data_IF_151530431895
#
_entry.id   IF_151530431895
#
_cell.length_a   1.000
_cell.length_b   1.000
_cell.length_c   1.000
_cell.angle_alpha   90.00
_cell.angle_beta   90.00
_cell.angle_gamma   90.00
#
_symmetry.space_group_name_H-M   'P 1'
#
loop_
_entity.id
_entity.type
_entity.pdbx_description
1 polymer ?
#
# COMPACT_ATOMS: atom_id res chain seq x y z
N UNK A 1 -9.25 26.07 3.59
CA UNK A 1 -9.00 25.19 4.73
C UNK A 1 -9.21 23.64 4.02
N UNK A 2 -8.86 23.33 2.89
CA UNK A 2 -9.32 21.96 1.74
C UNK A 2 -7.84 21.10 1.61
N UNK A 3 -7.03 21.58 2.18
CA UNK A 3 -5.56 20.70 1.41
C UNK A 3 -5.18 19.67 2.00
N UNK A 4 -5.98 19.52 3.79
CA UNK A 4 -5.09 18.94 4.72
C UNK A 4 -5.95 17.40 4.72
N UNK A 5 -6.74 17.34 3.26
CA UNK A 5 -7.81 16.23 3.49
C UNK A 5 -7.24 15.17 2.46
N UNK A 6 -6.79 16.25 1.40
CA UNK A 6 -6.26 15.40 0.14
C UNK A 6 -5.11 14.72 0.43
N UNK A 7 -4.33 15.01 1.32
CA UNK A 7 -2.67 14.76 1.56
C UNK A 7 -3.16 13.52 2.35
N UNK A 8 -3.86 13.31 3.77
CA UNK A 8 -4.19 12.27 4.34
C UNK A 8 -4.53 10.90 3.07
N UNK A 9 -5.19 11.24 2.11
CA UNK A 9 -6.03 10.11 1.18
C UNK A 9 -4.94 9.55 0.46
N UNK A 10 -3.92 10.62 -0.45
CA UNK A 10 -2.89 10.65 -1.12
C UNK A 10 -1.73 9.31 -0.58
N UNK A 11 -1.97 9.32 0.27
CA UNK A 11 -0.99 8.39 1.08
C UNK A 11 -1.45 7.37 2.65
N UNK A 12 -2.48 7.34 2.56
CA UNK A 12 -3.25 6.22 2.42
C UNK A 12 -3.53 5.56 1.02
N UNK A 13 -3.83 6.17 -0.01
CA UNK A 13 -3.62 5.98 -0.92
C UNK A 13 -2.37 5.16 -1.47
N UNK A 14 -1.28 5.39 -0.91
CA UNK A 14 0.48 4.93 -1.13
C UNK A 14 0.31 3.70 -0.45
N UNK A 15 -0.72 3.06 0.59
CA UNK A 15 -0.86 1.88 1.12
C UNK A 15 -2.46 0.98 0.78
N UNK A 16 -3.03 2.02 0.42
CA UNK A 16 -4.26 1.18 -0.73
C UNK A 16 -3.75 1.08 -1.80
N UNK A 17 -2.57 1.50 -2.91
CA UNK A 17 -1.77 1.34 -3.81
C UNK A 17 -0.42 1.81 -4.06
N UNK A 18 -0.07 0.78 -2.98
CA UNK A 18 0.84 -0.20 -3.48
C UNK A 18 0.23 -1.15 -4.63
N UNK A 19 -0.70 -1.04 -5.19
CA UNK A 19 -1.63 -1.55 -5.80
C UNK A 19 -2.10 -0.20 -7.55
N UNK A 20 -1.18 0.46 -7.29
CA UNK A 20 -1.17 1.81 -8.44
C UNK A 20 -0.10 2.49 -9.37
N UNK A 21 0.32 1.92 -10.22
CA UNK A 21 1.62 2.46 -11.69
C UNK A 21 1.64 1.41 -12.71
N UNK A 22 2.47 1.74 -13.42
CA UNK A 22 2.30 1.94 -15.09
C UNK A 22 3.37 0.88 -15.96
N UNK A 23 2.34 0.41 -16.96
CA UNK A 23 3.66 0.40 -18.44
C UNK A 23 2.80 0.93 -19.52
N UNK A 24 3.56 1.50 -20.48
CA UNK A 24 3.08 1.64 -22.07
C UNK A 24 3.42 0.43 -22.48
N UNK A 25 3.13 0.05 -23.83
CA UNK A 25 3.19 -0.54 -24.74
C UNK A 25 3.06 -2.38 -24.10
N UNK A 26 2.35 -3.28 -24.68
CA UNK A 26 1.87 -3.60 -26.09
C UNK A 26 0.52 -4.22 -25.69
N UNK A 27 0.21 -4.73 -26.85
CA UNK A 27 -1.18 -5.24 -27.11
C UNK A 27 -2.24 -5.97 -26.30
N UNK A 28 -3.26 -5.97 -25.99
CA UNK A 28 -4.29 -6.11 -25.14
C UNK A 28 -4.86 -7.98 -25.33
N UNK A 29 -4.42 -8.72 -24.79
CA UNK A 29 -5.44 -9.68 -23.97
C UNK A 29 -6.26 -8.66 -22.84
N UNK A 30 -7.63 -8.95 -23.29
CA UNK A 30 -8.13 -8.48 -21.41
C UNK A 30 -7.82 -9.24 -20.34
N UNK A 31 -7.20 -8.51 -19.58
CA UNK A 31 -6.77 -9.06 -18.48
C UNK A 31 -8.19 -9.23 -17.31
N UNK A 32 -8.23 -10.33 -16.84
CA UNK A 32 -9.31 -10.89 -16.11
C UNK A 32 -9.68 -9.33 -14.32
N UNK A 33 -8.21 -8.92 -13.93
CA UNK A 33 -8.26 -7.57 -13.64
C UNK A 33 -8.97 -6.57 -14.05
N UNK A 34 -9.26 -6.35 -15.38
CA UNK A 34 -9.75 -5.27 -15.73
C UNK A 34 -11.32 -4.77 -15.20
N UNK A 35 -11.33 -3.88 -14.76
CA UNK A 35 -12.89 -3.71 -13.99
C UNK A 35 -12.63 -2.86 -12.65
N UNK A 36 -14.17 -2.46 -12.35
CA UNK A 36 -14.22 -1.83 -10.68
C UNK A 36 -14.11 -2.17 -9.62
N UNK A 37 -13.38 -2.21 -8.71
CA UNK A 37 -13.20 -2.90 -7.72
C UNK A 37 -13.47 -2.20 -6.70
N UNK A 38 -14.59 -2.08 -6.08
CA UNK A 38 -14.28 -1.79 -4.08
C UNK A 38 -13.77 -2.30 -3.44
N UNK A 39 -13.77 -1.40 -1.99
CA UNK A 39 -13.11 -2.10 -0.92
C UNK A 39 -14.52 -2.83 -0.47
N UNK A 40 -14.38 -4.15 0.18
CA UNK A 40 -15.41 -4.62 0.97
C UNK A 40 -15.46 -3.54 2.48
N UNK A 41 -16.49 -3.82 2.63
CA UNK A 41 -17.24 -3.44 3.50
C UNK A 41 -16.28 -4.09 4.72
N UNK A 42 -16.39 -4.93 5.23
CA UNK A 42 -15.31 -5.52 6.03
C UNK A 42 -14.23 -6.67 5.35
N UNK A 43 -12.95 -6.51 6.47
CA UNK A 43 -11.83 -7.31 6.63
C UNK A 43 -11.57 -6.54 4.84
N UNK A 44 -11.13 -5.55 4.49
CA UNK A 44 -11.05 -5.06 3.34
C UNK A 44 -8.97 -4.78 3.26
N UNK A 45 -8.96 -4.83 4.67
CA UNK A 45 -7.16 -5.21 4.84
C UNK A 45 -6.96 -6.22 5.78
N UNK A 46 -6.12 -6.76 5.32
CA UNK A 46 -5.40 -8.18 5.93
C UNK A 46 -3.87 -7.44 6.33
N UNK A 47 -3.15 -7.81 7.47
CA UNK A 47 -1.91 -8.14 7.84
C UNK A 47 -1.49 -9.38 8.12
N UNK A 48 -0.44 -10.28 7.72
CA UNK A 48 0.03 -11.59 8.26
C UNK A 48 1.51 -11.22 8.16
N UNK A 49 1.73 -11.73 9.78
CA UNK A 49 2.92 -10.90 9.89
C UNK A 49 3.41 -12.73 10.72
N UNK A 50 3.84 -13.56 10.47
CA UNK A 50 4.68 -14.74 11.50
C UNK A 50 6.31 -13.88 11.07
N UNK A 51 6.95 -14.57 12.96
CA UNK A 51 8.15 -13.88 12.96
C UNK A 51 8.61 -15.07 14.36
N UNK A 52 9.99 -15.27 14.55
CA UNK A 52 10.20 -15.82 15.91
C UNK A 52 10.12 -15.27 17.12
N UNK A 53 9.07 -16.15 17.96
CA UNK A 53 9.01 -15.54 19.25
C UNK A 53 9.58 -14.84 19.89
N UNK A 54 11.18 -14.51 19.73
CA UNK A 54 12.10 -13.42 20.32
C UNK A 54 12.16 -12.31 19.67
N UNK A 55 11.92 -12.79 18.51
CA UNK A 55 12.01 -11.19 17.87
C UNK A 55 11.19 -9.86 18.24
N UNK A 56 11.68 -8.90 18.86
CA UNK A 56 11.33 -7.78 19.65
C UNK A 56 11.38 -6.68 18.35
N UNK A 57 10.40 -5.71 17.93
CA UNK A 57 10.39 -4.28 17.96
C UNK A 57 9.98 -3.27 18.99
N UNK A 58 10.74 -2.23 19.27
CA UNK A 58 10.93 -1.32 20.61
C UNK A 58 10.08 -0.18 19.62
N UNK A 59 8.87 0.20 20.30
CA UNK A 59 8.31 1.76 20.28
C UNK A 59 7.60 2.08 21.29
N UNK A 60 8.04 3.36 21.30
CA UNK A 60 7.30 4.38 22.46
C UNK A 60 8.10 3.99 24.20
N UNK A 61 9.47 2.77 24.16
CA UNK A 61 10.00 2.66 24.65
C UNK A 61 9.37 1.65 25.78
N UNK A 62 8.45 0.60 24.68
CA UNK A 62 7.87 -0.70 24.70
C UNK A 62 8.20 -1.96 23.99
N UNK A 63 8.98 -2.68 24.14
CA UNK A 63 9.38 -4.00 23.03
C UNK A 63 7.68 -4.59 22.62
N UNK A 64 7.59 -4.85 21.78
CA UNK A 64 6.32 -5.31 20.77
C UNK A 64 6.77 -6.74 20.49
N UNK A 65 6.27 -8.04 20.56
CA UNK A 65 7.03 -9.00 20.17
C UNK A 65 6.03 -9.40 18.53
N UNK A 66 6.66 -9.86 17.72
CA UNK A 66 6.75 -9.16 16.01
C UNK A 66 5.35 -9.90 15.87
N UNK A 67 5.16 -11.59 16.64
CA UNK A 67 4.12 -12.13 16.22
C UNK A 67 3.14 -11.65 16.52
N UNK A 68 2.86 -10.56 17.17
CA UNK A 68 1.23 -9.88 17.78
C UNK A 68 0.95 -8.40 16.77
N UNK A 69 2.16 -8.07 15.87
CA UNK A 69 2.26 -7.05 14.79
C UNK A 69 1.21 -7.06 14.32
N UNK A 70 0.82 -8.52 13.36
CA UNK A 70 -1.07 -8.34 12.56
C UNK A 70 -1.90 -8.04 13.05
N UNK A 71 -2.16 -8.62 14.65
CA UNK A 71 -3.26 -8.00 15.22
C UNK A 71 -3.29 -6.42 16.06
N UNK A 72 -2.19 -5.64 15.47
CA UNK A 72 -2.46 -4.51 15.39
C UNK A 72 -2.60 -3.26 14.17
N UNK A 73 -1.59 -3.80 13.06
CA UNK A 73 -1.38 -3.63 12.12
C UNK A 73 -3.03 -3.32 11.50
N UNK A 74 -3.41 -4.93 11.31
CA UNK A 74 -5.05 -5.16 10.54
C UNK A 74 -5.60 -3.99 10.56
N UNK A 75 -6.46 -3.77 12.19
CA UNK A 75 -7.47 -2.72 12.01
C UNK A 75 -6.51 -1.23 11.88
N UNK A 76 -5.64 -0.96 12.40
CA UNK A 76 -4.85 0.37 12.01
C UNK A 76 -4.77 0.64 10.91
N UNK A 77 -4.61 -0.16 9.92
CA UNK A 77 -4.65 -0.17 8.29
C UNK A 77 -5.71 0.04 7.57
N UNK A 78 -6.59 -0.78 7.68
CA UNK A 78 -8.15 -0.64 8.11
C UNK A 78 -8.84 0.57 8.02
N UNK A 79 -8.55 0.99 9.42
CA UNK A 79 -9.40 2.53 9.28
C UNK A 79 -8.58 3.29 8.84
N UNK A 80 -7.52 3.22 8.14
CA UNK A 80 -6.80 4.02 7.68
C UNK A 80 -7.57 4.23 5.98
N UNK A 81 -6.94 2.85 5.26
CA UNK A 81 -7.55 2.73 3.95
C UNK A 81 -8.93 2.37 3.88
N UNK A 82 -9.83 2.46 5.00
CA UNK A 82 -11.69 2.40 4.86
C UNK A 82 -12.12 3.98 4.97
N UNK A 83 -10.80 5.22 5.49
CA UNK A 83 -10.88 6.91 5.57
C UNK A 83 -11.21 7.39 3.93
N UNK A 84 -10.26 6.52 3.23
CA UNK A 84 -9.14 7.08 2.20
C UNK A 84 -9.79 6.56 0.61
N UNK A 85 -10.15 5.04 0.63
CA UNK A 85 -10.35 4.54 -0.53
C UNK A 85 -11.92 3.96 -0.60
N UNK A 86 -12.42 4.22 -1.46
CA UNK A 86 -13.54 3.72 -1.66
C UNK A 86 -13.37 2.29 -2.74
N UNK A 87 -12.54 2.41 -3.59
CA UNK A 87 -12.31 1.21 -5.11
C UNK A 87 -10.92 1.77 -5.27
N UNK A 88 -10.92 0.80 -6.44
CA UNK A 88 -9.58 1.13 -7.58
C UNK A 88 -10.47 0.52 -8.85
N UNK A 89 -10.11 1.15 -10.13
CA UNK A 89 -10.56 0.73 -11.65
C UNK A 89 -9.06 0.21 -12.46
N UNK A 90 -9.13 -0.63 -12.37
CA UNK A 90 -7.62 -1.02 -12.98
C UNK A 90 -8.37 -1.10 -14.94
N UNK A 91 -7.81 -0.22 -15.87
CA UNK A 91 -8.09 -0.46 -17.11
C UNK A 91 -7.66 -1.00 -17.96
N UNK A 92 -8.11 -1.69 -19.10
CA UNK A 92 -7.47 -2.64 -20.21
C UNK A 92 -6.00 -2.09 -20.45
N UNK A 93 -6.37 -0.73 -21.29
CA UNK A 93 -4.78 0.10 -21.69
C UNK A 93 -3.71 0.17 -19.99
N UNK A 94 -3.78 -0.59 -18.83
CA UNK A 94 -3.16 -0.86 -17.75
C UNK A 94 -2.98 0.46 -17.22
N UNK A 95 -4.36 1.40 -16.97
CA UNK A 95 -4.37 2.59 -16.51
C UNK A 95 -5.14 1.97 -14.80
N UNK A 96 -4.39 2.62 -13.69
CA UNK A 96 -5.22 2.61 -12.55
C UNK A 96 -6.05 3.88 -11.99
N UNK A 97 -6.77 3.75 -11.88
CA UNK A 97 -7.99 5.04 -11.23
C UNK A 97 -8.39 4.32 -10.08
N UNK A 98 -8.25 5.93 -8.82
CA UNK A 98 -8.88 5.32 -7.25
C UNK A 98 -9.87 6.34 -7.44
N UNK A 99 -11.31 5.56 -6.50
CA UNK A 99 -12.08 6.49 -6.09
C UNK A 99 -12.32 6.61 -4.86
N UNK A 100 -12.07 7.95 -4.07
CA UNK A 100 -10.80 8.33 -3.03
C UNK A 100 -12.30 8.79 -2.44
N UNK A 101 -12.27 9.36 -0.92
CA UNK A 101 -13.11 9.81 -0.16
C UNK A 101 -12.05 11.11 -0.31
N UNK A 102 -12.81 12.35 -0.43
CA UNK A 102 -12.16 13.63 0.17
C UNK A 102 -13.18 14.29 1.26
N UNK A 103 -14.29 13.87 1.79
CA UNK A 103 -15.14 13.57 3.10
C UNK A 103 -15.62 12.22 3.41
N UNK A 104 -15.12 11.64 4.62
CA UNK A 104 -14.92 10.43 4.78
C UNK A 104 -16.38 10.40 5.17
N UNK A 105 -16.62 11.08 6.19
CA UNK A 105 -18.19 11.22 6.83
C UNK A 105 -19.33 11.61 6.50
N UNK A 106 -18.68 12.30 4.75
CA UNK A 106 -19.92 12.87 3.97
C UNK A 106 -20.11 11.52 2.59
N UNK A 107 -19.13 10.85 3.22
CA UNK A 107 -19.06 9.83 1.90
C UNK A 107 -19.09 10.46 0.51
N UNK A 108 -18.26 11.74 0.49
CA UNK A 108 -18.13 12.14 -0.88
C UNK A 108 -16.53 11.71 -1.36
N UNK A 109 -16.53 11.52 -2.75
CA UNK A 109 -15.82 10.81 -3.66
C UNK A 109 -15.17 12.10 -4.79
N UNK A 110 -14.23 11.52 -4.96
CA UNK A 110 -13.69 12.00 -6.33
C UNK A 110 -12.40 10.68 -6.59
N UNK A 111 -12.66 10.83 -8.37
CA UNK A 111 -11.62 10.01 -8.95
C UNK A 111 -10.31 10.49 -8.98
N UNK A 112 -9.53 9.67 -8.53
CA UNK A 112 -7.91 9.92 -8.45
C UNK A 112 -6.84 9.29 -9.41
N UNK A 113 -6.52 9.91 -11.06
CA UNK A 113 -5.71 9.37 -11.90
C UNK A 113 -4.66 9.84 -12.15
N UNK A 114 -3.61 9.04 -12.78
CA UNK A 114 -2.15 9.68 -12.91
C UNK A 114 -0.85 9.29 -12.17
N UNK A 115 -1.75 8.45 -11.03
CA UNK A 115 -0.51 8.31 -10.14
C UNK A 115 0.26 6.99 -10.69
N UNK A 116 -0.40 6.30 -11.56
CA UNK A 116 -1.28 4.93 -11.07
C UNK A 116 -1.52 4.25 -12.41
N UNK A 117 -1.53 2.94 -12.44
CA UNK A 117 -1.23 1.97 -13.80
C UNK A 117 -0.71 0.64 -13.65
N UNK A 118 -0.45 -0.50 -14.46
CA UNK A 118 0.04 -2.11 -13.89
C UNK A 118 0.30 -2.43 -15.15
N UNK A 119 1.40 -3.61 -15.21
CA UNK A 119 1.41 -4.71 -16.02
C UNK A 119 0.79 -5.86 -15.23
N UNK A 120 0.20 -6.77 -16.05
CA UNK A 120 -0.64 -7.93 -15.38
C UNK A 120 0.73 -9.13 -16.30
N UNK A 121 1.46 -9.84 -15.24
CA UNK A 121 2.04 -10.56 -15.95
C UNK A 121 1.50 -12.34 -15.91
N UNK A 122 0.38 -12.35 -15.68
CA UNK A 122 -0.78 -13.27 -15.40
C UNK A 122 -0.44 -14.40 -14.04
N UNK A 123 -0.75 -15.68 -13.75
CA UNK A 123 -0.48 -16.16 -12.90
C UNK A 123 -0.66 -15.89 -11.32
N UNK A 124 -1.59 -14.94 -11.26
CA UNK A 124 -1.63 -14.21 -9.91
C UNK A 124 -0.55 -13.12 -9.80
N UNK A 125 0.07 -12.41 -10.74
CA UNK A 125 1.23 -12.19 -10.31
C UNK A 125 0.90 -10.05 -11.40
N UNK A 126 1.02 -9.30 -11.11
CA UNK A 126 0.86 -8.27 -11.49
C UNK A 126 2.06 -6.85 -11.33
N UNK A 127 2.77 -6.34 -12.05
CA UNK A 127 3.55 -5.30 -11.74
C UNK A 127 3.32 -3.70 -11.78
N UNK A 128 3.49 -3.09 -10.60
CA UNK A 128 3.31 -1.98 -10.32
C UNK A 128 4.03 -0.54 -10.55
N UNK A 129 4.32 0.11 -11.11
CA UNK A 129 5.18 1.21 -11.09
C UNK A 129 4.95 1.97 -10.22
N UNK A 130 5.02 3.42 -10.13
CA UNK A 130 4.73 4.71 -9.96
C UNK A 130 5.21 5.86 -10.75
N UNK A 131 4.39 6.65 -10.91
CA UNK A 131 4.34 7.92 -11.87
C UNK A 131 5.13 8.66 -11.00
N UNK A 132 5.44 9.85 -11.59
CA UNK A 132 6.26 11.04 -11.39
C UNK A 132 5.08 11.80 -10.29
N UNK A 133 3.63 11.91 -10.59
CA UNK A 133 2.97 12.80 -9.63
C UNK A 133 2.82 11.61 -8.71
N UNK A 134 2.72 11.00 -8.43
CA UNK A 134 2.85 9.87 -6.63
C UNK A 134 3.80 10.88 -5.97
N UNK A 135 5.24 10.82 -6.19
CA UNK A 135 6.75 11.11 -5.77
C UNK A 135 6.17 12.66 -5.25
N UNK A 136 5.33 13.84 -6.57
CA UNK A 136 5.73 15.29 -6.02
C UNK A 136 4.55 15.88 -5.40
N UNK A 137 3.32 14.99 -5.40
CA UNK A 137 2.52 15.44 -4.01
C UNK A 137 2.80 14.70 -2.63
N UNK A 138 4.17 13.66 -2.32
CA UNK A 138 4.53 13.32 -1.66
C UNK A 138 5.01 14.31 -0.48
N UNK A 139 5.03 14.63 0.65
CA UNK A 139 5.38 15.44 2.02
C UNK A 139 5.68 15.00 2.92
N UNK A 140 6.76 15.53 3.68
CA UNK A 140 7.29 15.08 5.03
C UNK A 140 8.30 14.12 4.56
N UNK A 141 8.76 13.66 3.38
CA UNK A 141 9.82 13.39 3.30
C UNK A 141 11.22 13.98 2.64
N UNK A 142 12.19 14.10 3.22
CA UNK A 142 13.26 14.25 2.84
C UNK A 142 14.28 14.46 1.52
N UNK A 143 14.99 15.05 0.59
CA UNK A 143 14.89 15.04 -1.00
C UNK A 143 15.93 13.92 -1.45
N UNK A 144 16.99 13.52 -0.53
CA UNK A 144 17.20 12.20 -0.41
C UNK A 144 16.49 10.66 -0.05
N UNK A 145 15.99 10.60 1.04
CA UNK A 145 15.22 9.87 0.88
C UNK A 145 14.40 9.40 -0.23
N UNK A 146 13.74 10.45 -0.74
CA UNK A 146 12.81 10.76 -1.39
C UNK A 146 13.48 10.35 -3.42
N UNK A 147 14.67 9.95 -3.25
CA UNK A 147 15.58 9.65 -4.02
C UNK A 147 15.58 8.06 -4.50
N UNK A 148 16.30 7.99 -3.12
CA UNK A 148 15.96 7.30 -2.95
C UNK A 148 14.81 5.85 -2.80
N UNK A 149 13.98 6.62 -2.36
CA UNK A 149 12.21 5.48 -2.90
C UNK A 149 11.75 5.88 -4.37
N UNK A 150 12.28 6.86 -5.43
CA UNK A 150 12.27 6.72 -6.65
C UNK A 150 12.96 5.60 -7.30
N UNK A 151 14.36 5.48 -7.28
CA UNK A 151 15.20 4.01 -7.53
C UNK A 151 14.85 3.05 -6.66
N UNK A 152 13.69 2.72 -5.67
CA UNK A 152 13.77 1.42 -5.12
C UNK A 152 12.66 1.13 -6.13
N UNK A 153 12.01 2.07 -6.46
CA UNK A 153 10.55 1.75 -7.02
C UNK A 153 10.39 2.21 -8.51
N UNK A 154 11.36 2.23 -9.12
CA UNK A 154 11.51 2.89 -10.76
C UNK A 154 11.54 1.54 -11.34
N UNK A 155 11.58 -0.01 -11.34
CA UNK A 155 11.41 -0.86 -12.04
C UNK A 155 9.89 -2.06 -11.29
N UNK A 156 9.01 -1.55 -10.78
CA UNK A 156 7.90 -1.60 -10.22
C UNK A 156 8.09 -2.78 -9.08
N UNK A 157 6.52 -2.60 -8.37
CA UNK A 157 6.74 -3.24 -7.24
C UNK A 157 5.52 -4.59 -7.44
N UNK A 158 6.57 -5.90 -7.50
CA UNK A 158 5.59 -6.70 -7.69
C UNK A 158 4.55 -6.59 -6.49
N UNK A 159 3.19 -7.43 -7.09
CA UNK A 159 1.91 -7.57 -6.48
C UNK A 159 1.56 -8.82 -6.72
N UNK A 160 0.81 -9.33 -5.87
CA UNK A 160 0.40 -10.71 -5.75
C UNK A 160 -1.50 -10.52 -6.18
N UNK A 161 -2.15 -11.12 -7.09
CA UNK A 161 -3.76 -11.22 -6.56
C UNK A 161 -4.23 -12.51 -7.02
N UNK A 162 -5.53 -13.53 -6.18
CA UNK A 162 -6.22 -13.76 -6.30
C UNK A 162 -7.66 -13.52 -6.51
N UNK A 163 -8.06 -14.10 -7.38
CA UNK A 163 -9.97 -13.40 -7.94
C UNK A 163 -10.44 -14.91 -7.43
N UNK A 164 -11.26 -14.57 -7.15
CA UNK A 164 -12.41 -15.97 -6.38
C UNK A 164 -14.10 -15.21 -6.99
N UNK A 165 -14.39 -15.40 -8.27
CA UNK A 165 -15.70 -14.96 -8.46
C UNK A 165 -15.85 -13.59 -8.46
N UNK A 166 -16.54 -12.56 -7.77
CA UNK A 166 -16.62 -10.95 -7.70
C UNK A 166 -15.43 -10.69 -6.93
N UNK A 167 -14.80 -11.46 -6.13
CA UNK A 167 -13.56 -10.85 -5.08
C UNK A 167 -12.35 -10.68 -5.40
N UNK A 168 -11.63 -10.19 -5.10
CA UNK A 168 -10.19 -10.10 -5.31
C UNK A 168 -9.45 -9.84 -4.00
N UNK A 169 -8.47 -10.52 -4.22
CA UNK A 169 -7.48 -10.25 -2.82
C UNK A 169 -6.32 -9.59 -3.59
N UNK A 170 -5.61 -8.54 -3.59
CA UNK A 170 -4.58 -7.97 -3.87
C UNK A 170 -3.45 -8.00 -2.76
N UNK A 171 -2.18 -8.40 -2.99
CA UNK A 171 -1.44 -8.36 -1.73
C UNK A 171 0.27 -8.20 -1.98
N UNK A 172 0.78 -7.69 -1.05
CA UNK A 172 2.35 -7.62 -1.21
C UNK A 172 3.09 -9.13 -0.97
N UNK A 173 3.80 -9.61 -1.14
CA UNK A 173 4.11 -11.10 -0.50
C UNK A 173 5.87 -10.99 0.16
N UNK A 174 6.32 -12.02 1.18
CA UNK A 174 7.08 -11.59 2.00
C UNK A 174 8.26 -10.85 1.61
N UNK A 175 8.36 -11.61 -0.34
CA UNK A 175 9.76 -10.96 -0.63
C UNK A 175 9.68 -9.65 -0.96
N UNK A 176 8.86 -9.10 -1.23
CA UNK A 176 8.90 -7.56 -2.19
C UNK A 176 8.49 -7.02 -0.73
N UNK A 177 8.01 -7.27 0.47
CA UNK A 177 7.88 -6.71 1.80
C UNK A 177 9.34 -6.00 2.22
N UNK A 178 10.20 -7.71 2.08
CA UNK A 178 11.50 -7.54 2.54
C UNK A 178 12.58 -6.75 1.54
N UNK A 179 12.22 -6.83 0.47
CA UNK A 179 13.10 -5.75 -0.89
C UNK A 179 12.47 -4.11 -0.43
N UNK A 180 11.47 -4.12 -0.08
CA UNK A 180 10.88 -2.84 0.17
C UNK A 180 11.83 -2.12 1.89
N UNK A 181 11.78 -3.42 2.42
CA UNK A 181 12.37 -2.79 4.43
C UNK A 181 12.94 -1.57 4.97
N UNK A 182 13.70 -1.37 3.86
CA UNK A 182 14.41 -0.06 4.23
C UNK A 182 13.78 1.08 3.94
N UNK A 183 13.06 1.13 2.79
CA UNK A 183 11.98 2.14 2.63
C UNK A 183 10.47 2.22 3.61
N UNK A 184 10.19 1.29 3.86
CA UNK A 184 8.91 1.14 4.81
C UNK A 184 8.47 2.14 5.60
N UNK A 185 9.49 2.30 6.84
CA UNK A 185 8.95 3.33 7.85
C UNK A 185 9.36 5.06 6.84
N UNK A 186 9.85 5.40 5.89
CA UNK A 186 9.33 6.34 5.24
C UNK A 186 8.17 6.51 4.59
N UNK A 187 7.72 4.71 4.17
CA UNK A 187 6.20 5.18 3.27
C UNK A 187 5.56 4.76 4.21
N UNK A 188 5.55 4.97 5.80
CA UNK A 188 4.77 4.87 7.10
C UNK A 188 4.56 6.53 7.41
N UNK A 189 6.02 6.88 7.43
CA UNK A 189 6.15 8.56 7.81
C UNK A 189 4.77 9.41 7.01
N UNK A 190 4.99 9.14 5.84
CA UNK A 190 4.21 9.68 4.64
C UNK A 190 2.71 9.47 4.84
N UNK A 191 2.04 8.19 5.63
CA UNK A 191 0.91 7.98 5.78
C UNK A 191 0.29 8.69 6.47
N UNK A 192 0.32 9.38 7.44
CA UNK A 192 0.47 10.30 8.41
C UNK A 192 -0.63 10.32 9.64
N UNK A 193 -0.42 10.63 11.02
CA UNK A 193 -1.07 10.30 11.90
C UNK A 193 -0.13 9.63 13.05
N UNK A 194 1.42 9.49 12.38
CA UNK A 194 1.86 8.53 13.34
C UNK A 194 2.44 9.44 14.16
N UNK A 195 3.15 9.20 15.48
CA UNK A 195 3.27 9.92 16.68
C UNK A 195 5.08 9.70 16.44
N UNK A 196 5.40 10.68 15.98
CA UNK A 196 7.45 10.77 15.78
C UNK A 196 8.05 9.76 17.21
N UNK A 197 7.51 9.41 18.42
CA UNK A 197 8.42 8.06 18.96
C UNK A 197 7.61 6.71 18.57
N UNK A 198 6.88 6.33 17.82
CA UNK A 198 6.48 5.49 17.05
C UNK A 198 7.47 5.56 15.54
N UNK A 199 7.17 6.22 15.17
CA UNK A 199 8.29 6.41 13.83
C UNK A 199 9.48 6.06 14.40
N UNK A 200 10.03 7.02 15.00
CA UNK A 200 11.49 6.37 15.58
C UNK A 200 11.81 4.96 15.48
N UNK A 201 10.71 4.93 15.95
CA UNK A 201 10.73 3.10 16.19
C UNK A 201 11.04 2.09 15.38
N UNK A 202 9.83 2.49 14.43
CA UNK A 202 10.00 1.72 13.41
C UNK A 202 11.09 2.10 12.50
N UNK A 203 12.07 3.60 12.42
CA UNK A 203 13.26 3.77 11.93
C UNK A 203 14.43 3.00 12.56
N UNK A 204 14.52 2.59 13.80
CA UNK A 204 15.56 1.54 14.46
C UNK A 204 15.32 0.36 14.11
N UNK A 205 14.04 -0.10 14.23
CA UNK A 205 13.61 -1.42 14.16
C UNK A 205 13.48 -2.26 12.92
N UNK A 206 12.48 -1.37 12.77
CA UNK A 206 11.28 -2.25 11.45
C UNK A 206 12.03 -3.26 10.44
N UNK A 207 13.71 -2.79 9.48
CA UNK A 207 13.78 -3.39 8.81
C UNK A 207 14.06 -4.66 9.41
N UNK A 208 15.19 -4.98 10.29
CA UNK A 208 15.33 -6.13 10.70
C UNK A 208 14.26 -7.03 11.20
N UNK A 209 13.14 -6.45 11.91
CA UNK A 209 12.14 -7.21 12.53
C UNK A 209 11.46 -7.68 11.06
N UNK A 210 11.46 -7.10 9.90
CA UNK A 210 11.06 -7.62 8.44
C UNK A 210 11.56 -8.63 8.00
N UNK A 211 13.28 -8.25 8.17
CA UNK A 211 14.50 -8.98 7.52
C UNK A 211 14.27 -10.69 7.81
N UNK A 212 14.14 -10.95 9.27
CA UNK A 212 14.13 -12.41 10.36
C UNK A 212 12.59 -12.28 10.30
N UNK A 213 11.67 -11.66 9.88
CA UNK A 213 10.28 -12.69 9.58
C UNK A 213 10.22 -13.65 8.60
N UNK A 214 9.70 -14.86 8.81
CA UNK A 214 9.07 -15.91 8.20
C UNK A 214 8.01 -15.57 6.85
N UNK A 215 6.93 -14.76 7.52
CA UNK A 215 6.00 -14.54 6.76
C UNK A 215 5.61 -12.96 6.48
N UNK A 216 5.37 -11.97 5.94
CA UNK A 216 4.81 -11.41 6.07
C UNK A 216 4.22 -10.94 4.61
N UNK A 217 2.98 -10.84 4.69
CA UNK A 217 1.54 -10.24 3.69
C UNK A 217 0.79 -8.58 4.09
N UNK A 218 1.32 -8.12 3.06
CA UNK A 218 -0.24 -6.89 3.33
C UNK A 218 -1.11 -6.54 2.05
N UNK A 219 -2.63 -7.00 2.57
CA UNK A 219 -3.03 -7.66 1.50
C UNK A 219 -4.67 -6.50 1.36
N UNK A 220 -5.05 -6.38 0.26
CA UNK A 220 -6.35 -5.40 0.30
C UNK A 220 -7.15 -6.05 -0.73
N UNK A 221 -8.85 -6.66 0.08
CA UNK A 221 -9.36 -7.38 -0.02
C UNK A 221 -10.72 -6.07 -1.21
N UNK A 222 -10.97 -6.95 -1.92
CA UNK A 222 -11.93 -6.42 -2.87
C UNK A 222 -13.25 -6.97 -3.49
N UNK A 223 -14.02 -6.26 -4.16
CA UNK A 223 -15.10 -6.87 -4.86
C UNK A 223 -15.86 -6.00 -5.89
N UNK A 224 -16.42 -6.14 -6.82
CA UNK A 224 -16.82 -6.54 -8.17
C UNK A 224 -18.68 -6.07 -8.32
#
# INVERSE_FOLDING_TARGET
MMRKNLIYGALILCMGLLLGSCSKNDDPKTSELAGTWKLKEKGHTEVVWEAPSDLTLEMMGRKFPASMLSGYLTPMLSNLIGNALQGVTLTSDGKVKTTVYTDAAKKTTAVSEGYATYKDQGNGRLMLYFTDKTFSELKNVDAQTLTQIKAALKDGVPVRYAISGNSARFYLDTETIKAMRNYLPALFSMAGGMPPQVLKGLQAGLANVVEKSTKIELALNVER
#
